data_IF_063164176899
#
_entry.id   IF_063164176899
#
_cell.length_a   1.000
_cell.length_b   1.000
_cell.length_c   1.000
_cell.angle_alpha   90.00
_cell.angle_beta   90.00
_cell.angle_gamma   90.00
#
_symmetry.space_group_name_H-M   'P 1'
#
loop_
_entity.id
_entity.type
_entity.pdbx_description
1 polymer ?
#
# COMPACT_ATOMS: atom_id res chain seq x y z
N UNK A 1 57.10 25.38 -43.52
CA UNK A 1 55.44 25.12 -43.65
C UNK A 1 55.19 24.32 -42.94
N UNK A 2 54.92 24.93 -41.69
CA UNK A 2 54.86 23.33 -40.45
C UNK A 2 52.99 23.24 -40.16
N UNK A 3 52.81 21.98 -40.45
CA UNK A 3 51.40 21.58 -40.38
C UNK A 3 50.92 20.73 -38.80
N UNK A 4 50.28 22.04 -38.46
CA UNK A 4 49.50 21.48 -37.18
C UNK A 4 48.43 20.38 -37.11
N UNK A 5 48.65 19.34 -37.01
CA UNK A 5 47.32 18.53 -36.74
C UNK A 5 46.63 18.61 -35.16
N UNK A 6 45.54 19.07 -35.22
CA UNK A 6 44.52 19.08 -34.34
C UNK A 6 44.13 17.47 -34.23
N UNK A 7 44.12 17.04 -33.19
CA UNK A 7 43.62 15.94 -32.77
C UNK A 7 42.00 16.72 -32.05
N UNK A 8 40.97 15.83 -32.48
CA UNK A 8 39.46 16.19 -32.18
C UNK A 8 39.56 14.80 -30.91
N UNK A 9 39.20 14.75 -29.64
CA UNK A 9 39.00 13.65 -28.39
C UNK A 9 37.66 13.96 -28.70
N UNK A 10 36.86 13.31 -29.34
CA UNK A 10 35.65 13.09 -28.77
C UNK A 10 35.51 12.28 -28.05
N UNK A 11 34.77 13.35 -26.74
CA UNK A 11 33.96 12.62 -25.28
C UNK A 11 33.06 11.43 -25.64
N UNK A 12 33.03 10.46 -26.01
CA UNK A 12 31.33 9.65 -25.98
C UNK A 12 31.04 9.83 -24.31
N UNK A 13 30.07 10.39 -24.70
CA UNK A 13 29.30 9.98 -23.53
C UNK A 13 28.39 8.51 -23.13
N UNK A 14 28.90 7.75 -22.55
CA UNK A 14 28.20 6.63 -22.23
C UNK A 14 26.64 7.17 -21.24
N UNK A 15 25.85 7.16 -22.15
CA UNK A 15 24.40 7.29 -21.74
C UNK A 15 24.04 5.99 -21.23
N UNK A 16 24.13 5.84 -20.27
CA UNK A 16 23.41 4.04 -19.70
C UNK A 16 22.16 4.47 -19.74
N UNK A 17 21.34 3.97 -20.52
CA UNK A 17 19.94 3.60 -20.87
C UNK A 17 19.85 2.47 -19.80
N UNK A 18 19.23 2.78 -18.16
CA UNK A 18 18.37 1.62 -17.53
C UNK A 18 17.53 1.51 -18.17
N UNK A 19 17.38 0.27 -18.27
CA UNK A 19 16.33 -0.32 -18.66
C UNK A 19 15.15 -0.23 -17.91
N UNK A 20 14.03 0.15 -17.51
CA UNK A 20 12.91 0.41 -16.89
C UNK A 20 12.55 -1.33 -17.34
N UNK A 21 12.56 -2.10 -16.09
CA UNK A 21 11.91 -3.32 -16.68
C UNK A 21 10.48 -2.79 -16.06
N UNK A 22 9.51 -2.79 -17.04
CA UNK A 22 8.03 -2.65 -16.99
C UNK A 22 7.57 -3.60 -16.16
N UNK A 23 7.07 -3.51 -15.15
CA UNK A 23 6.20 -4.33 -14.12
C UNK A 23 5.44 -4.80 -14.93
N UNK A 24 5.31 -6.16 -15.10
CA UNK A 24 4.43 -7.42 -15.49
C UNK A 24 3.50 -6.92 -14.02
N UNK A 25 2.23 -6.78 -14.49
CA UNK A 25 1.07 -7.17 -13.44
C UNK A 25 -0.01 -7.12 -14.31
N UNK A 26 -0.85 -7.85 -13.34
CA UNK A 26 -2.60 -7.46 -14.42
C UNK A 26 -3.21 -7.00 -13.41
N UNK A 27 -4.51 -6.36 -13.30
CA UNK A 27 -5.90 -5.64 -13.42
C UNK A 27 -6.63 -5.96 -13.14
N UNK A 28 -7.71 -5.89 -12.29
CA UNK A 28 -9.19 -6.67 -12.66
C UNK A 28 -9.84 -5.75 -11.54
N UNK A 29 -11.15 -4.80 -11.90
CA UNK A 29 -11.99 -3.87 -11.44
C UNK A 29 -12.73 -4.71 -10.31
N UNK A 30 -13.18 -4.13 -9.36
CA UNK A 30 -13.63 -4.78 -7.49
C UNK A 30 -14.80 -4.14 -7.42
N UNK A 31 -15.03 -2.48 -8.10
CA UNK A 31 -16.24 -1.83 -7.99
C UNK A 31 -15.67 -0.47 -7.65
N UNK A 32 -16.56 0.10 -7.48
CA UNK A 32 -16.88 1.70 -6.53
C UNK A 32 -17.18 2.30 -5.45
N UNK A 33 -15.84 2.93 -4.59
CA UNK A 33 -16.01 2.41 -3.10
C UNK A 33 -16.53 4.02 -2.62
N UNK A 34 -16.95 4.34 -1.48
CA UNK A 34 -17.40 5.85 -1.49
C UNK A 34 -16.04 6.17 0.09
N UNK A 35 -15.95 7.53 -0.44
CA UNK A 35 -15.27 8.79 0.38
C UNK A 35 -14.35 8.20 1.50
N UNK A 36 -13.66 6.83 1.77
CA UNK A 36 -12.41 7.07 2.21
C UNK A 36 -11.08 6.32 1.45
N UNK A 37 -11.55 6.51 0.22
CA UNK A 37 -10.13 5.70 -0.46
C UNK A 37 -9.01 6.39 -0.68
N UNK A 38 -8.69 7.84 -0.08
CA UNK A 38 -7.97 8.64 -0.25
C UNK A 38 -7.14 9.39 1.12
N UNK A 39 -7.95 8.29 2.05
CA UNK A 39 -6.81 8.59 3.11
C UNK A 39 -5.50 7.34 3.31
N UNK A 40 -4.45 7.90 3.28
CA UNK A 40 -3.17 7.14 3.29
C UNK A 40 -2.92 7.59 1.41
N UNK A 41 -3.40 8.50 1.01
CA UNK A 41 -2.95 8.75 -0.50
C UNK A 41 -1.79 9.03 -1.04
N UNK A 42 -0.82 8.58 -1.57
CA UNK A 42 0.13 9.55 -2.67
C UNK A 42 -0.10 9.92 -3.58
N UNK A 43 -0.98 11.15 -2.94
CA UNK A 43 -1.17 12.28 -3.80
C UNK A 43 0.06 12.55 -5.19
N UNK A 44 0.20 12.03 -5.72
CA UNK A 44 1.22 12.17 -6.64
C UNK A 44 0.68 12.85 -8.39
N UNK A 45 0.70 14.00 -8.26
CA UNK A 45 1.00 15.34 -9.42
C UNK A 45 0.58 14.25 -10.88
N UNK A 46 1.51 13.01 -10.88
CA UNK A 46 1.75 13.12 -12.38
C UNK A 46 0.69 11.13 -12.60
N UNK A 47 -0.14 11.15 -11.43
CA UNK A 47 -1.44 10.30 -11.42
C UNK A 47 -2.35 10.92 -12.24
N UNK A 48 -2.99 10.75 -13.39
CA UNK A 48 -3.88 11.63 -14.35
C UNK A 48 -5.13 10.21 -14.71
N UNK A 49 -5.03 8.85 -14.86
CA UNK A 49 -5.39 8.02 -15.48
C UNK A 49 -5.78 6.70 -14.14
N UNK A 50 -6.71 5.86 -14.20
CA UNK A 50 -6.39 4.48 -13.29
C UNK A 50 -5.46 3.64 -13.77
N UNK A 51 -4.72 4.01 -14.78
CA UNK A 51 -3.88 2.93 -15.35
C UNK A 51 -2.57 3.63 -14.88
N UNK A 52 -2.43 4.47 -14.94
CA UNK A 52 -1.12 5.35 -13.88
C UNK A 52 -1.27 4.77 -12.43
N UNK A 53 -2.25 5.24 -11.83
CA UNK A 53 -2.54 4.60 -10.36
C UNK A 53 -1.93 3.24 -10.12
N UNK A 54 -3.01 2.01 -10.63
CA UNK A 54 -2.85 0.78 -11.32
C UNK A 54 -0.86 0.29 -11.33
N UNK A 55 -0.20 1.29 -12.45
CA UNK A 55 1.16 0.93 -12.40
C UNK A 55 1.81 1.39 -11.35
N UNK A 56 1.52 2.64 -10.61
CA UNK A 56 2.65 3.34 -9.12
C UNK A 56 1.96 2.28 -8.44
N UNK A 57 0.78 1.94 -7.79
CA UNK A 57 0.73 0.83 -6.69
C UNK A 57 0.86 -0.40 -6.87
N UNK A 58 1.24 -0.96 -8.06
CA UNK A 58 1.73 -1.92 -8.64
C UNK A 58 3.53 -2.21 -8.51
N UNK A 59 3.93 -1.20 -8.92
CA UNK A 59 5.31 -0.82 -8.66
C UNK A 59 5.95 -0.74 -7.21
N UNK A 60 5.11 -0.33 -6.67
CA UNK A 60 5.46 -0.03 -4.90
C UNK A 60 5.01 -1.24 -4.00
N UNK A 61 4.23 -2.16 -5.04
CA UNK A 61 4.22 -3.44 -4.35
C UNK A 61 3.31 -3.49 -3.38
N UNK A 62 2.06 -2.67 -3.89
CA UNK A 62 0.76 -3.27 -3.19
C UNK A 62 -0.60 -3.81 -4.04
N UNK A 63 -1.22 -4.72 -3.07
CA UNK A 63 -2.52 -5.60 -3.59
C UNK A 63 -3.43 -4.80 -4.28
N UNK A 64 -3.46 -3.47 -4.08
CA UNK A 64 -5.10 -2.43 -4.52
C UNK A 64 -4.55 -1.08 -4.67
N UNK A 65 -5.61 -0.91 -6.05
CA UNK A 65 -5.12 0.93 -6.41
C UNK A 65 -6.68 1.00 -6.08
N UNK A 66 -7.14 2.68 -5.62
CA UNK A 66 -8.13 2.88 -5.21
C UNK A 66 -7.50 4.41 -6.00
N UNK A 67 -8.52 4.68 -7.27
CA UNK A 67 -8.62 5.90 -8.10
C UNK A 67 -9.57 6.51 -8.07
N UNK A 68 -9.54 7.98 -7.89
CA UNK A 68 -10.70 8.67 -7.70
C UNK A 68 -10.25 9.85 -8.63
N UNK A 69 -11.30 10.05 -9.66
CA UNK A 69 -11.61 11.26 -10.86
C UNK A 69 -12.06 12.56 -9.70
N UNK A 70 -11.31 13.55 -9.97
CA UNK A 70 -12.22 15.00 -9.47
C UNK A 70 -11.75 15.85 -10.31
N UNK A 71 -12.35 17.19 -10.87
CA UNK A 71 -11.85 18.36 -11.33
C UNK A 71 -10.80 19.29 -11.41
N UNK A 72 -10.86 19.05 -9.73
CA UNK A 72 -9.22 19.66 -9.45
C UNK A 72 -7.96 18.91 -8.54
N UNK A 73 -7.96 18.00 -9.78
CA UNK A 73 -6.94 16.62 -9.94
C UNK A 73 -7.75 15.11 -9.26
N UNK A 74 -6.92 14.06 -9.67
CA UNK A 74 -7.38 13.02 -9.89
C UNK A 74 -6.56 12.21 -8.51
N UNK A 75 -6.99 11.42 -7.14
CA UNK A 75 -6.21 11.27 -6.55
C UNK A 75 -6.08 9.47 -6.60
N UNK A 76 -4.93 9.24 -6.26
CA UNK A 76 -4.72 7.81 -6.37
C UNK A 76 -3.98 7.33 -5.04
N UNK A 77 -4.72 6.07 -4.28
CA UNK A 77 -4.48 5.40 -3.22
C UNK A 77 -3.96 3.90 -3.10
N UNK A 78 -2.60 3.49 -2.89
CA UNK A 78 -2.41 2.21 -2.83
C UNK A 78 -2.69 1.83 -1.55
N UNK A 79 -3.32 0.66 -1.39
CA UNK A 79 -3.66 -0.26 -0.15
C UNK A 79 -3.32 -2.32 -0.18
N UNK A 80 -2.84 -2.56 0.82
CA UNK A 80 -3.00 -4.01 0.71
C UNK A 80 -4.33 -4.73 1.00
N UNK A 81 -5.27 -3.80 1.73
CA UNK A 81 -6.74 -4.45 2.38
C UNK A 81 -7.69 -4.24 0.90
N UNK A 82 -8.76 -4.98 0.10
CA UNK A 82 -9.43 -4.46 -0.64
C UNK A 82 -10.53 -3.84 0.30
N UNK A 83 -11.34 -3.76 -0.88
CA UNK A 83 -12.90 -2.66 -0.49
C UNK A 83 -13.31 -3.37 0.47
N UNK A 84 -14.39 -3.26 1.43
CA UNK A 84 -15.23 -4.16 2.22
C UNK A 84 -16.65 -3.79 1.62
N UNK A 85 -17.65 -4.90 1.16
CA UNK A 85 -18.70 -4.93 1.15
C UNK A 85 -19.38 -3.77 1.18
N UNK A 86 -19.78 -3.09 2.61
CA UNK A 86 -20.33 -2.32 3.04
C UNK A 86 -20.10 -0.70 2.41
N UNK A 87 -18.52 -0.73 1.91
CA UNK A 87 -18.38 0.36 0.76
C UNK A 87 -18.45 0.25 -0.62
N UNK A 88 -18.95 -0.42 -1.32
CA UNK A 88 -19.15 -0.93 -2.12
C UNK A 88 -20.30 0.25 -2.82
N UNK A 89 -20.47 0.84 -3.63
CA UNK A 89 -21.41 1.64 -4.47
C UNK A 89 -21.80 2.10 -5.58
N UNK A 90 -23.25 1.94 -6.13
CA UNK A 90 -23.29 1.78 -7.40
C UNK A 90 -22.25 2.74 -8.37
N UNK A 91 -22.15 2.20 -9.45
CA UNK A 91 -21.35 3.29 -10.83
C UNK A 91 -22.35 3.76 -11.31
N UNK A 92 -21.95 5.25 -11.63
CA UNK A 92 -22.68 6.07 -12.33
C UNK A 92 -23.51 5.84 -13.55
N UNK A 93 -22.09 5.25 -14.22
CA UNK A 93 -23.38 4.77 -15.57
C UNK A 93 -22.06 3.51 -16.25
N UNK A 94 -22.42 2.43 -17.03
CA UNK A 94 -21.89 1.53 -17.25
C UNK A 94 -21.79 0.19 -16.23
N UNK A 95 -20.71 -0.45 -16.29
CA UNK A 95 -20.37 -1.32 -15.36
C UNK A 95 -18.92 -1.04 -14.54
N UNK A 96 -18.41 0.16 -15.33
CA UNK A 96 -16.98 0.74 -14.29
C UNK A 96 -16.52 1.84 -13.94
N UNK A 97 -17.66 2.88 -14.15
CA UNK A 97 -17.65 4.21 -14.12
C UNK A 97 -18.13 4.86 -12.76
N UNK A 98 -17.14 4.79 -11.88
CA UNK A 98 -17.29 5.87 -10.26
C UNK A 98 -17.77 6.81 -10.56
N UNK A 99 -17.69 7.53 -11.64
CA UNK A 99 -17.99 9.34 -11.49
C UNK A 99 -16.88 9.94 -10.88
N UNK A 100 -17.16 10.83 -9.79
CA UNK A 100 -16.01 11.87 -9.14
C UNK A 100 -16.86 11.79 -7.64
N UNK A 101 -17.34 11.11 -7.23
CA UNK A 101 -17.88 10.82 -6.08
C UNK A 101 -17.38 9.49 -5.10
N UNK A 102 -17.00 8.85 -5.89
CA UNK A 102 -16.32 7.19 -5.48
C UNK A 102 -15.39 6.79 -6.51
N UNK A 103 -14.46 6.21 -5.69
CA UNK A 103 -12.87 5.54 -5.74
C UNK A 103 -13.38 4.36 -6.56
N UNK A 104 -12.18 4.33 -7.88
CA UNK A 104 -12.68 2.77 -8.79
C UNK A 104 -11.70 2.14 -7.84
N UNK A 105 -11.84 1.04 -7.79
CA UNK A 105 -11.18 -0.01 -6.96
C UNK A 105 -10.83 -1.45 -8.17
N UNK A 106 -9.61 -1.07 -8.16
CA UNK A 106 -8.79 -2.47 -8.84
C UNK A 106 -7.93 -3.29 -7.99
N UNK A 107 -7.87 -4.72 -7.99
CA UNK A 107 -6.75 -5.86 -7.54
C UNK A 107 -5.93 -5.79 -8.65
N UNK A 108 -4.46 -5.35 -7.86
CA UNK A 108 -3.04 -5.83 -8.90
C UNK A 108 -2.89 -7.01 -8.80
N UNK A 109 -2.03 -7.62 -9.96
CA UNK A 109 -1.88 -8.88 -10.12
C UNK A 109 -2.70 -10.05 -9.42
N UNK A 110 -3.61 -10.17 -9.99
CA UNK A 110 -4.66 -10.87 -10.35
C UNK A 110 -4.77 -12.04 -11.77
N UNK A 111 -5.04 -13.15 -11.26
CA UNK A 111 -5.32 -14.10 -12.83
C UNK A 111 -6.90 -13.83 -13.18
N UNK A 112 -8.00 -13.00 -12.06
CA UNK A 112 -9.34 -12.58 -13.03
C UNK A 112 -9.25 -11.71 -13.23
N UNK A 113 -9.98 -11.89 -14.22
CA UNK A 113 -10.25 -10.70 -15.08
C UNK A 113 -12.00 -10.26 -15.14
N UNK A 114 -12.37 -9.01 -15.13
CA UNK A 114 -13.68 -8.70 -14.76
C UNK A 114 -14.25 -8.53 -16.18
N UNK A 115 -15.09 -9.25 -15.55
CA UNK A 115 -16.26 -9.44 -17.21
C UNK A 115 -17.19 -8.19 -17.64
N UNK A 116 -18.13 -8.48 -16.66
CA UNK A 116 -19.37 -7.55 -16.20
C UNK A 116 -20.35 -7.90 -15.16
N UNK A 117 -20.96 -6.99 -14.61
CA UNK A 117 -21.82 -7.41 -13.81
C UNK A 117 -23.56 -7.27 -14.12
N UNK A 118 -23.94 -8.49 -13.42
CA UNK A 118 -25.87 -9.38 -13.81
C UNK A 118 -26.51 -8.99 -12.85
N UNK A 119 -27.76 -9.26 -13.34
CA UNK A 119 -29.00 -8.94 -12.23
C UNK A 119 -28.87 -10.79 -11.82
N UNK A 120 -28.48 -11.93 -12.29
CA UNK A 120 -28.71 -13.11 -12.14
C UNK A 120 -27.08 -14.16 -12.19
N UNK A 121 -27.46 -14.66 -11.69
CA UNK A 121 -26.40 -16.18 -12.38
C UNK A 121 -26.87 -17.41 -11.82
N UNK A 122 -26.75 -18.83 -12.93
CA UNK A 122 -27.42 -19.92 -12.47
C UNK A 122 -25.84 -20.55 -12.58
N UNK A 123 -26.16 -20.76 -11.65
CA UNK A 123 -24.39 -21.65 -10.72
C UNK A 123 -24.88 -22.23 -9.40
N UNK A 124 -23.83 -23.43 -8.88
CA UNK A 124 -24.24 -24.47 -7.89
C UNK A 124 -23.77 -24.68 -6.68
N UNK A 125 -22.85 -23.89 -6.28
CA UNK A 125 -21.74 -24.07 -5.74
C UNK A 125 -22.17 -22.25 -4.96
N UNK A 126 -21.96 -22.13 -3.81
CA UNK A 126 -22.48 -21.21 -2.75
C UNK A 126 -21.21 -21.00 -1.46
N UNK A 127 -20.78 -19.84 -1.93
CA UNK A 127 -20.10 -19.48 -0.56
C UNK A 127 -20.55 -18.19 0.36
N UNK A 128 -19.88 -18.07 1.48
CA UNK A 128 -19.77 -16.76 2.10
C UNK A 128 -17.94 -16.18 2.19
N UNK A 129 -17.73 -15.03 1.35
CA UNK A 129 -16.79 -14.74 2.20
C UNK A 129 -16.77 -13.17 2.38
N UNK A 130 -15.16 -12.98 3.05
CA UNK A 130 -15.51 -11.45 3.75
C UNK A 130 -14.94 -10.28 3.09
N UNK A 131 -14.24 -11.16 1.55
CA UNK A 131 -13.37 -10.16 0.84
C UNK A 131 -13.20 -10.70 -0.55
N UNK A 132 -12.81 -10.27 -1.58
CA UNK A 132 -13.02 -9.94 -2.75
C UNK A 132 -11.64 -12.08 -3.15
N UNK A 133 -10.57 -11.26 -2.61
CA UNK A 133 -9.50 -12.40 -2.39
C UNK A 133 -9.48 -13.58 -1.80
N UNK A 134 -10.48 -13.26 -0.90
CA UNK A 134 -11.14 -14.88 -0.36
C UNK A 134 -11.82 -15.88 -1.18
N UNK A 135 -12.54 -14.72 -2.26
CA UNK A 135 -13.36 -15.53 -3.27
C UNK A 135 -12.85 -16.07 -4.16
N UNK A 136 -11.94 -15.20 -4.68
CA UNK A 136 -10.91 -15.69 -5.66
C UNK A 136 -10.29 -16.70 -5.38
N UNK A 137 -9.39 -16.86 -4.09
CA UNK A 137 -8.71 -18.21 -3.76
C UNK A 137 -9.63 -19.18 -3.68
N UNK A 138 -11.15 -19.25 -2.87
CA UNK A 138 -11.94 -20.31 -3.06
C UNK A 138 -12.29 -20.67 -4.83
N UNK A 139 -12.42 -20.08 -5.38
CA UNK A 139 -12.46 -20.14 -6.76
C UNK A 139 -11.69 -20.89 -7.77
N UNK A 140 -10.22 -20.87 -7.04
CA UNK A 140 -8.99 -21.03 -8.12
C UNK A 140 -8.99 -22.25 -9.10
N UNK A 141 -9.94 -23.52 -8.82
CA UNK A 141 -10.50 -24.69 -9.42
C UNK A 141 -11.54 -24.31 -10.45
N UNK A 142 -12.35 -23.39 -10.60
CA UNK A 142 -12.95 -23.08 -11.50
C UNK A 142 -12.89 -21.94 -12.26
N UNK A 143 -13.38 -21.87 -13.58
CA UNK A 143 -13.01 -20.66 -14.89
C UNK A 143 -13.59 -19.20 -14.13
N UNK A 144 -15.02 -19.26 -13.44
CA UNK A 144 -15.97 -18.39 -13.14
C UNK A 144 -15.86 -18.11 -11.90
N UNK A 145 -15.65 -16.57 -10.96
CA UNK A 145 -15.93 -16.45 -9.88
C UNK A 145 -17.09 -15.25 -10.24
N UNK A 146 -18.15 -15.22 -9.00
CA UNK A 146 -19.09 -14.20 -9.24
C UNK A 146 -19.08 -13.69 -7.69
N UNK A 147 -19.38 -12.63 -7.16
CA UNK A 147 -19.49 -11.85 -6.18
C UNK A 147 -20.67 -10.75 -6.23
N UNK A 148 -21.62 -11.13 -5.14
CA UNK A 148 -22.26 -9.84 -4.69
C UNK A 148 -22.52 -9.29 -3.57
N UNK A 149 -23.03 -8.12 -3.13
CA UNK A 149 -22.98 -7.49 -2.03
C UNK A 149 -24.00 -8.00 -1.36
N UNK A 150 -23.74 -8.59 0.01
CA UNK A 150 -24.76 -9.07 1.08
C UNK A 150 -24.19 -8.64 2.68
N UNK A 151 -25.22 -7.95 2.71
CA UNK A 151 -24.75 -7.33 4.08
C UNK A 151 -23.35 -6.51 4.46
N UNK A 152 -22.87 -7.34 5.16
CA UNK A 152 -21.47 -6.85 6.03
C UNK A 152 -20.49 -8.32 5.21
N UNK A 153 -20.81 -8.84 4.04
CA UNK A 153 -19.67 -9.69 3.26
C UNK A 153 -20.49 -9.68 1.91
N UNK A 154 -19.46 -10.35 1.35
CA UNK A 154 -19.81 -11.08 -0.37
C UNK A 154 -20.30 -12.31 0.06
N UNK A 155 -21.38 -12.30 -0.82
CA UNK A 155 -21.76 -13.85 -1.54
C UNK A 155 -21.08 -14.42 -2.60
N UNK A 156 -20.27 -15.28 -2.52
CA UNK A 156 -19.21 -15.74 -3.63
C UNK A 156 -20.13 -17.27 -4.10
N UNK A 157 -19.76 -17.43 -5.11
CA UNK A 157 -20.35 -18.19 -5.92
C UNK A 157 -19.05 -18.90 -7.25
N UNK A 158 -18.50 -20.22 -7.15
CA UNK A 158 -17.72 -20.39 -8.26
C UNK A 158 -18.51 -21.66 -9.15
N UNK A 159 -18.25 -21.06 -10.68
CA UNK A 159 -18.43 -21.96 -11.30
C UNK A 159 -17.99 -22.40 -12.81
N UNK A 160 -17.75 -23.62 -13.69
CA UNK A 160 -17.37 -24.12 -14.39
C UNK A 160 -18.37 -23.39 -15.62
N UNK A 161 -19.89 -23.48 -15.53
CA UNK A 161 -20.51 -23.67 -16.64
C UNK A 161 -21.75 -22.48 -16.04
N UNK A 162 -21.88 -21.60 -15.94
CA UNK A 162 -22.65 -20.23 -14.95
C UNK A 162 -23.04 -19.98 -16.33
N UNK A 163 -24.43 -19.58 -16.41
CA UNK A 163 -25.17 -18.61 -17.17
C UNK A 163 -25.64 -17.46 -15.89
N UNK A 164 -25.49 -16.52 -17.32
CA UNK A 164 -25.43 -15.05 -16.69
C UNK A 164 -26.80 -14.46 -17.33
N UNK A 165 -27.58 -13.95 -16.26
CA UNK A 165 -29.04 -12.87 -16.76
C UNK A 165 -28.49 -11.39 -17.41
N UNK A 166 -29.30 -11.05 -17.42
CA UNK A 166 -28.89 -9.35 -17.85
C UNK A 166 -27.77 -8.47 -17.33
N UNK A 167 -27.05 -7.60 -18.02
CA UNK A 167 -25.93 -7.05 -17.85
C UNK A 167 -27.02 -5.57 -17.02
N UNK A 168 -25.92 -5.64 -15.93
CA UNK A 168 -26.67 -4.42 -14.78
C UNK A 168 -25.41 -3.32 -14.78
N UNK A 169 -25.79 -2.41 -14.02
CA UNK A 169 -24.65 -1.29 -13.56
C UNK A 169 -24.10 -2.12 -12.16
N UNK A 170 -23.02 -1.98 -11.99
CA UNK A 170 -21.97 -2.65 -10.92
C UNK A 170 -22.09 -2.02 -9.71
N UNK A 171 -22.16 -2.55 -8.38
CA UNK A 171 -22.71 -2.27 -7.39
C UNK A 171 -24.35 -1.86 -6.87
N UNK A 172 -25.11 -1.95 -7.67
CA UNK A 172 -26.47 -2.02 -7.83
C UNK A 172 -26.75 -3.10 -6.52
N UNK A 173 -27.87 -2.81 -5.62
CA UNK A 173 -28.32 -3.95 -4.65
C UNK A 173 -28.83 -5.28 -5.43
N UNK A 174 -28.35 -6.25 -5.17
CA UNK A 174 -28.79 -7.69 -6.14
C UNK A 174 -27.73 -7.84 -7.12
N UNK A 175 -26.89 -7.23 -7.76
CA UNK A 175 -26.11 -7.37 -8.88
C UNK A 175 -24.88 -8.27 -8.44
N UNK A 176 -24.46 -9.18 -9.41
CA UNK A 176 -23.29 -9.83 -9.32
C UNK A 176 -21.85 -9.35 -9.97
N UNK A 177 -21.11 -9.34 -9.60
CA UNK A 177 -19.65 -8.93 -10.40
C UNK A 177 -19.12 -9.97 -10.65
N UNK A 178 -19.16 -10.59 -12.25
CA UNK A 178 -18.37 -11.54 -12.58
C UNK A 178 -16.94 -11.43 -13.41
N UNK A 179 -16.33 -12.74 -12.79
CA UNK A 179 -15.02 -12.48 -13.19
C UNK A 179 -14.51 -13.81 -13.82
N UNK A 180 -13.82 -13.68 -14.73
CA UNK A 180 -12.99 -14.95 -15.68
C UNK A 180 -11.59 -15.46 -15.04
N UNK A 181 -11.14 -16.80 -15.40
CA UNK A 181 -9.88 -17.09 -15.00
C UNK A 181 -9.81 -18.11 -15.83
N UNK A 182 -8.25 -18.56 -16.07
CA UNK A 182 -8.06 -19.91 -16.39
C UNK A 182 -7.78 -20.92 -15.36
N UNK A 183 -8.46 -21.75 -14.89
CA UNK A 183 -8.76 -22.63 -13.82
C UNK A 183 -7.48 -23.30 -14.32
N UNK A 184 -6.69 -23.34 -12.65
CA UNK A 184 -5.32 -23.73 -12.45
C UNK A 184 -5.54 -24.73 -11.39
N UNK A 185 -4.83 -25.88 -11.50
CA UNK A 185 -3.92 -26.60 -10.58
C UNK A 185 -2.62 -26.21 -9.84
N UNK A 186 -2.45 -25.32 -10.05
CA UNK A 186 -1.07 -24.22 -9.52
C UNK A 186 -1.37 -23.27 -8.39
N UNK A 187 -0.16 -22.89 -7.70
CA UNK A 187 -0.31 -21.27 -6.97
C UNK A 187 -1.02 -20.58 -7.41
N UNK A 188 -2.34 -20.27 -7.34
CA UNK A 188 -2.63 -18.90 -8.22
C UNK A 188 -1.29 -17.25 -7.80
N UNK A 189 -1.29 -16.39 -9.09
CA UNK A 189 -0.89 -15.51 -8.77
C UNK A 189 -0.89 -14.52 -7.54
N UNK A 190 -1.73 -14.42 -6.92
CA UNK A 190 -1.96 -14.30 -5.51
C UNK A 190 -0.76 -15.08 -4.56
N UNK A 191 -0.62 -16.26 -4.85
CA UNK A 191 0.43 -16.92 -3.81
C UNK A 191 1.72 -16.41 -4.23
N UNK A 192 2.13 -16.54 -5.75
CA UNK A 192 3.23 -16.24 -6.12
C UNK A 192 3.53 -14.76 -5.78
N UNK A 193 2.72 -13.83 -5.85
CA UNK A 193 2.69 -12.22 -5.10
C UNK A 193 3.10 -12.32 -3.53
N UNK A 194 2.15 -12.91 -2.81
CA UNK A 194 2.50 -13.01 -1.33
C UNK A 194 3.82 -13.48 -0.92
N UNK A 195 4.52 -14.40 -1.87
CA UNK A 195 5.86 -15.17 -1.57
C UNK A 195 6.79 -13.96 -2.39
N UNK A 196 6.44 -13.08 -2.72
CA UNK A 196 7.43 -11.74 -3.79
C UNK A 196 7.16 -10.95 -2.59
N UNK A 197 6.03 -10.31 -2.03
CA UNK A 197 5.69 -9.25 -0.89
C UNK A 197 6.66 -9.80 0.52
N UNK A 198 6.63 -11.22 0.71
CA UNK A 198 7.42 -11.58 1.72
C UNK A 198 8.16 -11.51 1.58
N UNK A 199 9.09 -12.06 0.79
CA UNK A 199 10.62 -11.83 0.13
C UNK A 199 11.34 -10.51 0.52
N UNK A 200 10.11 -9.23 -0.25
CA UNK A 200 10.62 -8.51 -0.14
C UNK A 200 10.82 -7.33 1.03
N UNK A 201 10.00 -7.74 2.23
CA UNK A 201 9.73 -7.55 3.39
C UNK A 201 11.21 -8.11 3.77
N UNK A 202 11.35 -9.67 3.52
CA UNK A 202 12.58 -9.78 4.29
C UNK A 202 13.97 -9.31 3.73
N UNK A 203 14.12 -9.19 2.32
CA UNK A 203 15.22 -8.25 2.01
C UNK A 203 15.10 -7.27 2.64
N UNK A 204 14.36 -5.89 2.86
CA UNK A 204 13.84 -5.18 3.35
C UNK A 204 14.80 -5.11 4.76
N UNK A 205 14.07 -6.42 5.47
CA UNK A 205 14.35 -6.27 7.01
C UNK A 205 15.96 -6.72 6.79
N UNK A 206 16.16 -7.69 5.77
CA UNK A 206 17.90 -7.74 6.25
C UNK A 206 18.62 -6.76 5.54
N UNK A 207 17.94 -5.54 4.71
CA UNK A 207 18.38 -4.43 4.36
C UNK A 207 18.76 -2.98 5.76
N UNK A 208 17.76 -3.27 6.40
CA UNK A 208 17.42 -2.59 7.57
C UNK A 208 18.68 -2.62 8.49
N UNK A 209 18.97 -4.11 8.76
CA UNK A 209 19.66 -4.95 9.83
C UNK A 209 21.11 -5.30 9.19
N UNK A 210 21.38 -4.59 7.98
CA UNK A 210 22.33 -4.36 7.73
C UNK A 210 23.73 -4.13 8.48
N UNK A 211 23.10 -3.09 9.03
CA UNK A 211 24.12 -1.88 10.28
C UNK A 211 23.66 -2.46 11.12
N UNK A 212 22.64 -2.79 11.91
CA UNK A 212 22.47 -2.82 13.54
C UNK A 212 22.12 -4.29 13.48
N UNK A 213 22.66 -5.33 14.81
CA UNK A 213 21.92 -6.19 14.87
C UNK A 213 20.21 -6.44 15.53
N UNK A 214 19.44 -7.44 15.71
CA UNK A 214 18.36 -7.55 16.53
C UNK A 214 17.00 -6.28 16.65
N UNK A 215 17.21 -5.94 15.12
CA UNK A 215 16.09 -4.60 15.50
C UNK A 215 16.18 -3.03 15.61
N UNK A 216 17.46 -3.36 15.87
CA UNK A 216 18.06 -1.71 16.44
C UNK A 216 17.86 -1.18 15.01
N UNK A 217 17.75 0.46 15.28
CA UNK A 217 17.66 1.15 13.96
C UNK A 217 19.53 2.07 14.24
N UNK A 218 20.04 2.02 12.88
CA UNK A 218 21.04 2.40 12.33
C UNK A 218 20.87 4.36 12.86
N UNK A 219 21.11 4.83 13.66
CA UNK A 219 21.30 6.63 13.86
C UNK A 219 22.10 7.23 13.90
N UNK A 220 22.71 8.26 13.13
CA UNK A 220 23.29 8.67 12.41
C UNK A 220 24.29 9.71 13.97
N UNK A 221 25.02 9.83 14.05
CA UNK A 221 25.97 10.35 15.37
C UNK A 221 26.34 12.04 15.13
N UNK A 222 26.29 12.68 15.74
CA UNK A 222 25.96 14.55 15.37
C UNK A 222 27.79 14.95 15.29
N UNK A 223 27.81 15.66 13.97
CA UNK A 223 29.13 15.99 13.52
C UNK A 223 29.95 14.59 12.91
N UNK A 224 29.30 13.67 12.71
CA UNK A 224 30.16 12.90 11.94
C UNK A 224 29.27 11.97 10.79
N UNK A 225 29.71 12.46 9.55
CA UNK A 225 28.23 11.84 8.77
C UNK A 225 28.91 10.37 7.99
N UNK A 226 29.68 9.58 8.62
CA UNK A 226 30.05 8.40 8.06
C UNK A 226 29.95 7.34 9.29
N UNK A 227 29.05 8.02 10.25
CA UNK A 227 29.22 7.16 11.55
C UNK A 227 28.34 6.95 12.04
N UNK A 228 27.83 5.92 12.55
CA UNK A 228 26.43 5.40 13.25
C UNK A 228 26.39 4.61 14.47
N UNK A 229 25.32 5.04 14.94
CA UNK A 229 24.81 3.91 16.41
C UNK A 229 23.75 3.44 16.58
N UNK A 230 23.62 1.94 16.99
CA UNK A 230 22.72 1.18 17.10
C UNK A 230 21.68 1.63 18.16
N UNK A 231 20.52 1.64 17.70
CA UNK A 231 19.76 2.34 18.77
C UNK A 231 18.36 1.39 18.89
N UNK A 232 17.70 1.48 20.20
CA UNK A 232 16.65 0.45 20.17
C UNK A 232 15.96 1.88 20.38
N UNK A 233 15.52 2.54 19.22
CA UNK A 233 14.37 3.45 19.38
C UNK A 233 12.81 3.47 19.77
N UNK A 234 12.30 2.00 20.21
CA UNK A 234 11.15 1.77 21.05
C UNK A 234 11.33 1.91 23.06
N UNK A 235 12.53 2.15 22.71
CA UNK A 235 13.11 2.30 24.62
C UNK A 235 14.06 3.04 24.93
N UNK A 236 15.04 3.97 23.61
CA UNK A 236 16.23 4.55 24.09
C UNK A 236 15.09 6.40 23.99
N UNK A 237 15.54 7.02 25.44
CA UNK A 237 15.06 8.39 25.52
C UNK A 237 15.27 9.42 24.57
N UNK A 238 17.09 9.45 24.58
CA UNK A 238 17.01 10.74 23.78
C UNK A 238 16.77 10.04 22.00
N UNK A 239 16.20 9.18 21.60
CA UNK A 239 15.66 9.01 20.02
C UNK A 239 14.30 8.03 20.09
N UNK A 240 13.76 8.37 20.95
CA UNK A 240 12.51 7.60 21.53
C UNK A 240 11.61 7.81 19.48
N UNK A 241 11.15 6.65 19.62
CA UNK A 241 10.00 6.51 18.07
C UNK A 241 10.94 6.68 16.64
N UNK A 242 12.50 7.12 16.56
CA UNK A 242 13.09 6.82 15.68
C UNK A 242 14.67 7.99 16.12
N UNK A 243 15.81 7.95 14.98
CA UNK A 243 16.53 8.23 15.27
C UNK A 243 16.07 9.85 15.55
N UNK A 244 17.40 10.44 16.35
CA UNK A 244 16.72 12.09 16.97
C UNK A 244 17.14 12.91 15.86
N UNK A 245 18.83 12.47 14.98
CA UNK A 245 19.41 13.57 14.16
C UNK A 245 19.36 12.68 12.45
N UNK A 246 18.40 11.56 12.44
CA UNK A 246 18.25 10.59 11.18
C UNK A 246 18.53 9.89 11.18
N UNK A 247 17.78 8.66 10.40
CA UNK A 247 18.65 7.09 10.23
C UNK A 247 19.60 7.49 9.07
N UNK A 248 21.10 6.80 9.31
CA UNK A 248 22.17 6.42 8.86
C UNK A 248 21.85 5.78 7.09
N UNK A 249 20.54 5.55 6.92
CA UNK A 249 20.07 4.78 5.66
C UNK A 249 19.19 6.15 4.97
N UNK A 250 18.91 7.07 5.26
CA UNK A 250 18.15 8.35 5.21
C UNK A 250 18.19 9.30 6.10
N UNK A 251 19.33 10.74 5.75
CA UNK A 251 19.38 11.42 6.70
C UNK A 251 18.35 12.61 6.85
N UNK A 252 17.66 12.34 5.81
CA UNK A 252 16.65 13.50 5.49
C UNK A 252 14.93 13.71 6.49
N UNK A 253 14.83 12.68 7.13
CA UNK A 253 13.76 12.62 8.45
C UNK A 253 14.19 12.63 9.50
N UNK A 254 14.29 13.28 10.84
CA UNK A 254 14.00 12.89 12.09
C UNK A 254 13.04 12.44 12.45
N UNK A 255 12.68 11.79 13.33
CA UNK A 255 11.18 10.90 13.37
C UNK A 255 11.58 10.81 14.99
N UNK A 256 12.38 10.94 15.73
CA UNK A 256 12.92 10.86 17.07
C UNK A 256 12.42 11.97 18.16
N UNK A 257 12.31 11.77 19.09
CA UNK A 257 11.94 13.01 20.51
C UNK A 257 12.94 12.49 21.46
N UNK A 258 13.37 13.39 21.79
CA UNK A 258 14.35 13.30 23.37
C UNK A 258 13.47 13.59 24.58
N UNK A 259 13.08 12.17 25.02
CA UNK A 259 12.36 12.43 26.18
C UNK A 259 13.00 12.84 27.17
N UNK A 260 14.24 13.23 27.35
CA UNK A 260 15.47 13.80 28.40
C UNK A 260 15.01 15.04 28.29
N UNK A 261 14.71 15.98 27.55
CA UNK A 261 14.84 17.53 27.96
C UNK A 261 13.33 17.89 27.91
N UNK A 262 12.60 17.13 28.01
CA UNK A 262 11.39 17.80 28.71
C UNK A 262 10.93 18.87 29.43
N UNK A 263 10.82 19.96 28.99
CA UNK A 263 10.58 21.04 30.26
C UNK A 263 10.27 20.72 31.49
N UNK A 264 10.23 20.76 32.35
CA UNK A 264 10.17 21.00 33.90
C UNK A 264 10.36 19.68 34.49
N UNK A 265 10.53 18.14 33.47
CA UNK A 265 10.90 16.89 33.95
C UNK A 265 11.70 16.96 34.90
N UNK A 266 11.63 16.09 35.99
CA UNK A 266 13.10 15.64 36.62
C UNK A 266 14.13 15.12 35.88
N UNK A 267 15.33 15.03 36.49
CA UNK A 267 16.77 14.12 35.76
C UNK A 267 15.99 12.53 36.44
N UNK A 268 15.72 11.61 35.04
CA UNK A 268 15.00 10.42 35.66
C UNK A 268 14.07 10.27 35.69
N UNK A 269 12.97 11.27 35.23
CA UNK A 269 11.60 11.99 35.49
C UNK A 269 10.82 11.52 34.22
N UNK A 270 11.52 10.86 32.84
CA UNK A 270 10.40 10.59 31.86
C UNK A 270 10.88 9.19 31.96
N UNK A 271 10.27 8.69 30.86
CA UNK A 271 10.21 7.26 30.82
C UNK A 271 9.31 6.92 29.14
N UNK A 272 9.79 6.04 28.45
CA UNK A 272 9.54 5.80 27.05
C UNK A 272 8.22 4.81 27.30
N UNK A 273 6.85 4.84 27.07
CA UNK A 273 6.00 3.85 27.16
C UNK A 273 5.22 4.45 26.08
N UNK A 274 4.60 3.24 25.26
CA UNK A 274 3.63 2.97 24.29
C UNK A 274 3.53 4.09 23.22
N UNK A 275 4.61 4.45 22.66
CA UNK A 275 4.84 5.51 21.71
C UNK A 275 4.77 6.41 22.13
N UNK A 276 4.87 6.66 23.60
CA UNK A 276 5.27 8.23 24.41
C UNK A 276 6.08 8.51 25.29
N UNK A 277 6.44 9.82 25.26
CA UNK A 277 7.30 9.92 27.04
C UNK A 277 6.12 10.38 28.14
N UNK A 278 6.39 9.87 28.77
CA UNK A 278 5.95 9.60 30.36
C UNK A 278 6.41 10.25 31.04
N UNK A 279 6.02 11.58 31.90
CA UNK A 279 6.63 12.09 32.86
C UNK A 279 5.88 11.42 34.43
N UNK A 280 7.21 10.79 34.76
CA UNK A 280 6.70 10.56 36.45
C UNK A 280 7.18 11.79 37.52
N UNK A 281 8.01 12.34 37.48
CA UNK A 281 8.54 13.39 37.79
C UNK A 281 8.94 14.74 37.97
N UNK A 282 8.59 15.67 38.77
CA UNK A 282 8.76 16.98 37.74
C UNK A 282 10.02 17.70 38.88
N UNK A 283 11.02 18.66 38.14
CA UNK A 283 11.72 19.49 38.92
C UNK A 283 11.09 20.49 40.22
N UNK A 284 12.07 20.60 41.01
CA UNK A 284 11.60 21.75 41.91
C UNK A 284 11.08 22.64 41.49
N UNK A 285 9.85 23.02 41.87
CA UNK A 285 9.19 24.85 41.44
C UNK A 285 8.13 24.22 40.28
N UNK A 286 7.69 22.69 39.37
CA UNK A 286 6.80 22.54 38.76
C UNK A 286 6.62 21.31 39.58
N UNK A 287 4.88 21.23 39.19
CA UNK A 287 4.04 20.00 39.57
C UNK A 287 3.13 19.43 38.39
N UNK A 288 3.22 17.64 38.48
CA UNK A 288 2.91 17.22 37.73
C UNK A 288 1.21 17.15 37.47
N UNK A 289 0.82 17.95 36.22
CA UNK A 289 -0.44 17.77 35.67
C UNK A 289 -0.88 17.38 34.93
N UNK A 290 -1.54 16.21 34.48
CA UNK A 290 -2.00 15.14 33.27
C UNK A 290 -1.10 14.93 32.78
N UNK A 291 0.33 14.54 33.64
CA UNK A 291 1.09 13.84 32.51
C UNK A 291 2.27 14.93 32.12
N UNK A 292 2.50 16.62 32.77
CA UNK A 292 2.90 17.28 32.49
C UNK A 292 3.89 18.06 33.59
N UNK A 293 4.81 18.71 33.46
CA UNK A 293 5.31 19.37 34.24
C UNK A 293 5.00 20.91 33.91
N UNK A 294 4.04 21.33 35.09
CA UNK A 294 3.33 22.71 34.88
C UNK A 294 3.75 23.72 36.16
#
# INVERSE_FOLDING_TARGET
>A
MLARSLSIIGLLSVISLRSVSAVDYSETYLGCVTGTGTSGALASPSVNTISDCNYACADAGYTYAYFQYQSAGSYCSCKNDGPLSSEITPAVSGSTNCGSAAASVNALATDYYFNNCYNTISANDVTSSTTFEQCFETCTTYTDAFLKVSGNAYLCVCSNTASTGTTQTCGNTGTYFAYAHTATSSPSIIERRRRKLEKMKRDEQLRLNRFCPGGLQACVIPGSDDSFECIDTSSELESFGGCLYGSYTNSTASAGVDCSIIPGAAFGGATCSNGRCEISACREGFQLVDGRCQ
#
